data_IF_247985017007
#
_entry.id   IF_247985017007
#
_cell.length_a   1.000
_cell.length_b   1.000
_cell.length_c   1.000
_cell.angle_alpha   90.00
_cell.angle_beta   90.00
_cell.angle_gamma   90.00
#
_symmetry.space_group_name_H-M   'P 1'
#
loop_
_entity.id
_entity.type
_entity.pdbx_description
1 polymer ?
#
# COMPACT_ATOMS: atom_id res chain seq x y z
N UNK A 1 -30.95 -70.51 5.82
CA UNK A 1 -30.56 -69.95 7.15
C UNK A 1 -29.08 -69.37 7.25
N UNK A 2 -28.17 -68.06 7.66
CA UNK A 2 -29.14 -67.34 8.65
C UNK A 2 -27.89 -66.75 8.97
N UNK A 3 -27.06 -65.34 9.25
CA UNK A 3 -26.05 -64.98 9.51
C UNK A 3 -25.17 -64.14 8.48
N UNK A 4 -25.93 -62.91 8.57
CA UNK A 4 -26.26 -61.78 9.39
C UNK A 4 -24.13 -60.55 9.23
N UNK A 5 -24.77 -59.42 8.92
CA UNK A 5 -23.47 -58.89 8.21
C UNK A 5 -23.40 -57.40 9.38
N UNK A 6 -21.98 -57.31 9.73
CA UNK A 6 -21.60 -56.09 10.59
C UNK A 6 -20.31 -56.65 11.00
N UNK A 7 -19.32 -55.50 11.24
CA UNK A 7 -19.38 -53.78 10.75
C UNK A 7 -18.05 -53.88 11.38
N UNK A 8 -17.69 -52.44 10.24
CA UNK A 8 -16.29 -51.92 10.67
C UNK A 8 -14.62 -52.69 9.44
N UNK A 9 -14.67 -52.31 8.80
CA UNK A 9 -14.56 -51.12 7.97
C UNK A 9 -13.48 -49.95 8.55
N UNK A 10 -12.66 -49.67 7.90
CA UNK A 10 -11.16 -48.79 8.13
C UNK A 10 -11.26 -47.68 8.93
N UNK A 11 -9.86 -47.32 9.85
CA UNK A 11 -9.73 -46.45 10.68
C UNK A 11 -8.41 -46.29 9.88
N UNK A 12 -8.16 -45.08 9.31
CA UNK A 12 -6.58 -44.27 9.16
C UNK A 12 -6.46 -43.71 10.25
N UNK A 13 -5.08 -44.04 10.64
CA UNK A 13 -4.54 -43.29 11.88
C UNK A 13 -3.37 -42.24 11.41
N UNK A 14 -3.97 -41.00 10.86
CA UNK A 14 -3.20 -40.17 10.59
C UNK A 14 -2.06 -39.68 11.07
N UNK A 15 -0.62 -39.69 10.67
CA UNK A 15 0.28 -38.71 11.25
C UNK A 15 0.31 -37.41 11.91
N UNK A 16 0.35 -37.40 13.13
CA UNK A 16 0.13 -35.63 13.62
C UNK A 16 1.37 -35.09 12.56
N UNK A 17 1.28 -34.09 11.99
CA UNK A 17 2.23 -32.97 11.71
C UNK A 17 2.95 -32.54 12.57
N UNK A 18 2.63 -32.07 13.53
CA UNK A 18 3.25 -31.48 14.23
C UNK A 18 4.81 -32.07 15.24
N UNK A 19 4.68 -33.13 15.19
CA UNK A 19 5.96 -34.33 16.06
C UNK A 19 6.91 -33.48 15.09
N UNK A 20 7.56 -32.30 16.11
CA UNK A 20 9.14 -32.06 15.16
C UNK A 20 10.16 -33.07 15.46
N UNK A 21 10.66 -33.27 13.84
CA UNK A 21 11.48 -34.02 13.74
C UNK A 21 13.19 -33.70 14.51
N UNK A 22 13.46 -34.21 15.55
CA UNK A 22 14.64 -33.63 16.17
C UNK A 22 15.87 -34.15 15.05
N UNK A 23 16.80 -32.80 15.15
CA UNK A 23 17.92 -33.17 14.10
C UNK A 23 18.58 -34.30 14.32
N UNK A 24 19.28 -34.96 13.83
CA UNK A 24 19.85 -36.08 13.62
C UNK A 24 21.07 -35.52 13.91
N UNK A 25 22.06 -35.85 14.82
CA UNK A 25 23.50 -35.47 15.03
C UNK A 25 24.18 -36.18 13.30
N UNK A 26 25.20 -35.52 13.20
CA UNK A 26 26.06 -35.91 11.65
C UNK A 26 26.58 -37.43 12.79
N UNK A 27 26.57 -38.28 11.38
CA UNK A 27 26.95 -39.79 11.58
C UNK A 27 28.69 -39.90 12.20
N UNK A 28 29.21 -40.77 13.31
CA UNK A 28 30.03 -40.42 13.61
C UNK A 28 31.28 -40.90 12.74
N UNK A 29 32.84 -40.77 13.04
CA UNK A 29 33.67 -40.43 12.10
C UNK A 29 33.37 -42.03 11.63
N UNK A 30 33.97 -43.35 11.93
CA UNK A 30 33.90 -44.58 12.46
C UNK A 30 32.08 -44.89 11.44
N UNK A 31 31.14 -44.20 11.93
CA UNK A 31 29.98 -44.28 10.45
C UNK A 31 30.32 -43.89 9.10
N UNK A 32 31.21 -42.71 9.18
CA UNK A 32 31.29 -42.33 7.85
C UNK A 32 32.32 -42.93 7.20
N UNK A 33 33.11 -43.93 7.38
CA UNK A 33 34.22 -45.03 7.00
C UNK A 33 33.27 -45.98 6.43
N UNK A 34 32.31 -46.31 7.00
CA UNK A 34 31.79 -47.60 6.43
C UNK A 34 31.05 -47.17 5.04
N UNK A 35 30.87 -45.63 4.23
CA UNK A 35 30.02 -45.42 3.61
C UNK A 35 30.83 -44.84 2.51
N UNK A 36 32.25 -44.78 2.74
CA UNK A 36 33.43 -44.41 1.66
C UNK A 36 34.09 -45.74 0.33
N UNK A 37 33.20 -47.10 0.25
CA UNK A 37 32.57 -47.93 -0.93
C UNK A 37 31.87 -47.02 -2.24
N UNK A 38 32.62 -47.00 -3.14
CA UNK A 38 32.27 -46.40 -4.53
C UNK A 38 31.84 -44.70 -4.38
N UNK A 39 32.63 -44.36 -3.99
CA UNK A 39 32.60 -42.72 -4.70
C UNK A 39 34.12 -42.82 -5.80
N UNK A 40 34.02 -42.56 -7.24
CA UNK A 40 34.92 -42.09 -7.94
C UNK A 40 35.74 -40.79 -7.62
N UNK A 41 36.69 -40.61 -7.54
CA UNK A 41 37.67 -39.11 -7.13
C UNK A 41 37.69 -38.97 -8.43
N UNK A 42 36.92 -37.55 -8.88
CA UNK A 42 37.55 -36.89 -9.69
C UNK A 42 38.81 -36.57 -9.58
N UNK A 43 39.53 -36.23 -10.28
CA UNK A 43 40.95 -35.27 -9.86
C UNK A 43 40.85 -33.70 -9.97
N UNK A 44 41.88 -33.10 -9.64
CA UNK A 44 41.88 -31.59 -9.09
C UNK A 44 40.77 -30.99 -9.19
N UNK A 45 40.04 -30.85 -8.23
CA UNK A 45 39.34 -29.82 -7.65
C UNK A 45 39.76 -29.61 -5.65
N UNK A 46 39.96 -27.84 -5.72
CA UNK A 46 40.75 -27.65 -4.27
C UNK A 46 38.94 -27.49 -3.15
N UNK A 47 38.95 -27.91 -2.47
CA UNK A 47 38.13 -27.75 -1.31
C UNK A 47 38.34 -26.41 -1.29
N UNK A 48 37.78 -25.48 -1.66
CA UNK A 48 37.01 -24.24 -1.07
C UNK A 48 36.13 -24.44 -0.47
N UNK A 49 36.13 -23.94 0.86
CA UNK A 49 34.67 -23.33 1.64
C UNK A 49 34.48 -22.26 1.35
N UNK A 50 33.41 -21.62 1.16
CA UNK A 50 32.41 -21.03 0.89
C UNK A 50 31.71 -20.62 2.20
N UNK A 51 31.38 -19.27 2.47
CA UNK A 51 30.38 -18.98 3.36
C UNK A 51 29.04 -18.19 2.72
N UNK A 52 28.06 -18.95 2.66
CA UNK A 52 26.93 -18.52 2.51
C UNK A 52 25.89 -18.56 3.49
N UNK A 53 24.49 -17.87 2.70
CA UNK A 53 23.35 -17.53 4.22
C UNK A 53 22.55 -19.06 4.06
N UNK A 54 21.77 -18.81 4.60
CA UNK A 54 20.66 -20.15 4.79
C UNK A 54 19.94 -20.70 3.83
N UNK A 55 20.24 -20.01 2.15
CA UNK A 55 19.61 -20.46 1.28
C UNK A 55 20.64 -20.75 0.27
N UNK A 56 21.86 -20.73 0.91
CA UNK A 56 22.85 -21.10 0.00
C UNK A 56 23.39 -20.44 -0.90
N UNK A 57 22.73 -18.73 -0.72
CA UNK A 57 23.72 -17.96 -1.58
C UNK A 57 24.82 -17.34 -0.91
N UNK A 58 26.16 -17.19 -1.96
CA UNK A 58 27.37 -16.38 -1.53
C UNK A 58 27.10 -15.16 -0.72
N UNK A 59 27.79 -14.92 0.62
CA UNK A 59 27.35 -13.57 1.24
C UNK A 59 27.79 -12.40 0.40
N UNK A 60 27.19 -11.70 0.01
CA UNK A 60 27.08 -10.28 -1.33
C UNK A 60 27.59 -9.65 0.39
N UNK A 61 29.17 -9.21 0.03
CA UNK A 61 29.62 -8.01 0.96
C UNK A 61 28.93 -7.60 2.48
N UNK A 62 29.82 -8.32 3.69
CA UNK A 62 29.82 -8.05 4.85
C UNK A 62 30.51 -6.08 4.89
N UNK A 63 29.23 -5.68 4.26
CA UNK A 63 29.78 -4.08 4.74
C UNK A 63 29.99 -3.88 6.24
N UNK A 64 31.17 -4.07 7.12
CA UNK A 64 31.50 -3.29 7.79
C UNK A 64 30.56 -1.38 8.13
N UNK A 65 30.49 -1.24 9.10
CA UNK A 65 29.59 0.19 9.38
C UNK A 65 30.66 0.34 10.77
N UNK A 66 31.38 1.97 10.45
CA UNK A 66 32.00 3.00 11.80
C UNK A 66 31.01 3.66 11.89
N UNK A 67 31.17 3.87 13.74
CA UNK A 67 30.45 5.15 14.23
C UNK A 67 30.50 6.08 13.59
N UNK A 68 31.68 6.80 12.55
CA UNK A 68 31.56 7.86 11.97
C UNK A 68 31.15 7.56 9.81
N UNK A 69 30.47 6.40 9.81
CA UNK A 69 29.82 6.09 8.51
C UNK A 69 28.60 7.17 8.48
N UNK A 70 28.15 7.84 8.21
CA UNK A 70 26.91 9.19 8.32
C UNK A 70 26.63 8.11 6.73
N UNK A 71 25.11 7.77 7.84
CA UNK A 71 24.58 6.88 7.06
C UNK A 71 23.38 7.71 5.88
N UNK A 72 23.80 6.95 4.66
CA UNK A 72 23.58 6.81 3.34
C UNK A 72 21.99 6.17 3.33
N UNK A 73 20.94 7.28 3.79
CA UNK A 73 19.33 7.07 3.86
C UNK A 73 18.85 7.03 2.78
N UNK A 74 17.67 5.64 2.38
CA UNK A 74 17.21 5.57 1.08
C UNK A 74 16.37 6.50 0.36
N UNK A 75 16.42 6.73 -0.75
CA UNK A 75 15.49 7.20 -1.46
C UNK A 75 14.15 7.05 -0.71
N UNK A 76 13.67 5.65 -0.89
CA UNK A 76 12.02 5.63 -0.15
C UNK A 76 11.57 6.78 1.14
N UNK A 77 12.67 7.03 2.15
CA UNK A 77 12.91 7.78 3.29
C UNK A 77 13.33 9.26 2.72
N UNK A 78 13.72 9.71 1.92
CA UNK A 78 14.20 11.01 1.27
C UNK A 78 12.93 11.70 0.26
N UNK A 79 12.00 10.60 -0.08
CA UNK A 79 10.80 10.97 -0.63
C UNK A 79 9.90 11.46 0.29
N UNK A 80 10.04 10.47 1.86
CA UNK A 80 8.93 11.23 2.82
C UNK A 80 8.90 12.76 2.99
N UNK A 81 10.05 13.30 2.69
CA UNK A 81 10.79 14.78 3.10
C UNK A 81 10.49 15.64 1.84
N UNK A 82 10.21 15.03 0.66
CA UNK A 82 10.35 16.09 -0.45
C UNK A 82 9.26 16.69 -0.44
N UNK A 83 7.93 16.32 -0.66
CA UNK A 83 6.60 17.53 -0.19
C UNK A 83 6.43 17.10 0.94
N UNK A 84 6.48 18.41 1.62
CA UNK A 84 5.61 19.01 2.85
C UNK A 84 4.08 18.63 3.54
N UNK A 85 3.54 18.45 1.98
CA UNK A 85 1.95 18.19 1.87
C UNK A 85 1.82 16.94 0.86
N UNK A 86 0.46 16.63 0.64
CA UNK A 86 0.43 15.55 0.43
C UNK A 86 -1.15 14.80 0.51
N UNK A 87 -2.18 15.46 -0.83
CA UNK A 87 -3.10 14.21 -0.94
C UNK A 87 -3.14 12.64 -0.61
N UNK A 88 -3.56 12.24 0.57
CA UNK A 88 -3.64 10.93 0.75
C UNK A 88 -5.10 9.68 0.57
N UNK A 89 -6.61 10.33 0.38
CA UNK A 89 -7.63 10.05 -0.70
C UNK A 89 -7.89 11.28 -0.89
N UNK A 90 -9.03 10.92 -1.57
CA UNK A 90 -10.22 11.36 -2.30
C UNK A 90 -11.53 10.80 -2.66
N UNK A 91 -12.54 11.23 -2.45
CA UNK A 91 -13.83 10.73 -2.36
C UNK A 91 -14.84 11.83 -2.78
N UNK A 92 -15.35 11.54 -3.76
CA UNK A 92 -16.52 12.32 -4.63
C UNK A 92 -17.87 11.14 -4.64
N UNK A 93 -18.97 12.28 -3.88
CA UNK A 93 -19.97 11.60 -4.13
C UNK A 93 -21.15 12.39 -4.85
N UNK A 94 -22.60 12.47 -4.91
CA UNK A 94 -23.49 13.48 -5.82
C UNK A 94 -23.24 14.78 -5.65
N UNK A 95 -23.05 15.22 -4.52
CA UNK A 95 -23.11 17.01 -4.07
C UNK A 95 -21.86 17.53 -2.95
N UNK A 96 -20.88 16.35 -3.12
CA UNK A 96 -19.38 16.82 -2.03
C UNK A 96 -18.05 15.82 -2.59
N UNK A 97 -17.44 16.97 -2.26
CA UNK A 97 -16.12 16.62 -2.42
C UNK A 97 -15.36 16.50 -1.35
N UNK A 98 -14.56 15.18 -0.76
CA UNK A 98 -14.26 15.09 0.75
C UNK A 98 -12.66 14.28 0.28
N UNK A 99 -11.87 14.77 1.13
CA UNK A 99 -10.34 13.83 1.55
C UNK A 99 -9.86 14.16 2.21
N UNK A 100 -9.07 13.29 2.36
CA UNK A 100 -7.74 13.35 3.65
C UNK A 100 -6.35 13.78 3.06
N UNK A 101 -5.86 14.79 3.88
CA UNK A 101 -4.19 15.12 3.60
C UNK A 101 -3.27 14.65 4.84
N UNK A 102 -2.01 14.34 4.17
CA UNK A 102 -0.70 14.62 4.87
C UNK A 102 0.22 15.81 5.01
N UNK A 103 0.29 16.46 6.15
CA UNK A 103 1.21 17.04 6.37
C UNK A 103 2.32 16.83 6.84
N UNK A 104 3.65 16.82 6.44
CA UNK A 104 5.04 16.97 7.83
C UNK A 104 4.49 18.10 8.89
N UNK A 105 4.93 17.68 10.59
CA UNK A 105 5.25 18.75 11.10
C UNK A 105 6.14 19.29 11.59
N UNK A 106 6.19 20.68 10.63
CA UNK A 106 6.82 21.27 11.07
C UNK A 106 6.71 22.15 11.96
N UNK A 107 5.48 22.91 12.12
CA UNK A 107 5.58 23.58 13.54
C UNK A 107 4.14 22.93 14.08
N UNK A 108 3.73 23.81 15.30
CA UNK A 108 2.47 23.49 15.22
C UNK A 108 1.36 24.56 14.90
N UNK A 109 1.70 25.53 14.82
CA UNK A 109 0.85 26.49 14.11
C UNK A 109 1.05 26.13 12.49
N UNK A 110 -0.45 25.62 12.01
CA UNK A 110 -0.40 25.59 10.61
C UNK A 110 -1.84 25.53 10.16
N UNK A 111 -1.81 25.48 8.55
CA UNK A 111 -2.88 25.48 7.74
C UNK A 111 -3.07 24.73 6.49
N UNK A 112 -4.11 23.91 6.67
CA UNK A 112 -4.15 23.47 5.15
C UNK A 112 -5.33 23.47 4.70
N UNK A 113 -5.48 24.21 3.26
CA UNK A 113 -6.62 24.14 2.46
C UNK A 113 -6.84 23.66 0.90
N UNK A 114 -8.14 23.09 0.89
CA UNK A 114 -8.25 23.15 -0.77
C UNK A 114 -8.24 23.75 -1.42
N UNK A 115 -7.69 23.83 -2.83
CA UNK A 115 -8.14 25.18 -3.52
C UNK A 115 -8.58 24.58 -4.91
N UNK A 116 -9.55 25.25 -5.82
CA UNK A 116 -10.32 24.83 -6.48
C UNK A 116 -10.76 25.63 -7.70
N UNK A 117 -10.80 25.30 -8.69
CA UNK A 117 -10.95 26.15 -10.14
C UNK A 117 -11.89 25.26 -10.89
N UNK A 118 -13.03 26.00 -11.48
CA UNK A 118 -13.53 25.08 -12.62
C UNK A 118 -14.08 26.09 -13.88
N UNK A 119 -12.75 27.08 -14.33
CA UNK A 119 -13.03 27.98 -15.09
C UNK A 119 -11.37 28.06 -15.78
N UNK A 120 -10.62 26.81 -15.59
CA UNK A 120 -8.84 26.54 -15.77
C UNK A 120 -8.19 27.90 -15.22
N UNK A 121 -8.53 28.13 -13.90
CA UNK A 121 -7.67 28.59 -12.82
C UNK A 121 -7.87 30.76 -13.29
N UNK A 122 -8.61 30.82 -13.89
CA UNK A 122 -9.48 32.20 -14.25
C UNK A 122 -9.17 32.55 -12.64
N UNK A 123 -11.10 32.08 -12.06
CA UNK A 123 -11.05 32.33 -10.82
C UNK A 123 -10.76 30.74 -9.87
N UNK A 124 -10.45 31.37 -8.59
CA UNK A 124 -10.13 29.86 -7.73
C UNK A 124 -11.27 30.07 -6.36
N UNK A 125 -11.13 29.28 -5.57
CA UNK A 125 -12.12 29.50 -4.45
C UNK A 125 -11.08 28.89 -3.00
N UNK A 126 -11.13 28.94 -1.84
CA UNK A 126 -10.56 28.02 -0.99
C UNK A 126 -11.41 27.33 0.17
N UNK A 127 -11.00 26.54 0.51
CA UNK A 127 -11.70 25.83 1.51
C UNK A 127 -10.85 25.54 2.65
N UNK A 128 -10.82 25.80 3.72
CA UNK A 128 -10.09 25.55 5.11
C UNK A 128 -10.10 23.62 5.42
N UNK A 129 -9.04 23.17 5.35
CA UNK A 129 -9.44 21.76 6.07
C UNK A 129 -9.16 21.66 7.36
N UNK A 130 -9.90 20.50 8.12
CA UNK A 130 -9.47 20.47 9.87
C UNK A 130 -8.52 19.32 9.77
N UNK A 131 -8.01 19.86 11.10
CA UNK A 131 -7.43 18.38 11.62
C UNK A 131 -8.08 17.64 12.04
N UNK A 132 -7.60 16.46 11.98
CA UNK A 132 -8.03 15.31 12.50
C UNK A 132 -7.80 14.74 13.77
N UNK A 133 -8.03 14.88 14.89
CA UNK A 133 -7.78 14.26 16.11
C UNK A 133 -6.97 12.94 16.24
N UNK A 134 -6.18 12.70 17.08
CA UNK A 134 -5.56 11.58 17.23
C UNK A 134 -4.65 10.81 16.55
N UNK A 135 -4.50 11.70 14.83
CA UNK A 135 -4.30 10.96 13.72
C UNK A 135 -2.61 11.25 13.04
N UNK A 136 -1.88 12.06 14.62
CA UNK A 136 -0.63 12.19 13.99
C UNK A 136 0.09 11.40 14.35
N UNK A 137 1.31 10.64 13.72
CA UNK A 137 2.10 9.78 13.80
C UNK A 137 3.58 10.26 14.58
N UNK A 138 3.32 11.79 15.25
CA UNK A 138 4.40 12.41 15.21
C UNK A 138 5.82 13.36 14.08
N UNK A 139 5.15 12.42 12.86
CA UNK A 139 6.33 12.95 11.91
C UNK A 139 5.22 13.80 11.25
N UNK A 140 4.17 13.49 10.61
CA UNK A 140 3.03 14.27 9.67
C UNK A 140 1.49 14.12 10.83
N UNK A 141 0.69 14.81 10.47
CA UNK A 141 -0.63 15.06 10.71
C UNK A 141 -1.76 15.01 9.43
N UNK A 142 -2.75 14.33 9.97
CA UNK A 142 -3.70 14.44 9.07
C UNK A 142 -4.91 15.53 9.26
N UNK A 143 -5.17 15.64 8.13
CA UNK A 143 -6.06 16.92 7.98
C UNK A 143 -7.63 16.31 6.76
N UNK A 144 -8.55 16.75 7.00
CA UNK A 144 -9.86 16.64 6.16
C UNK A 144 -10.27 17.59 5.77
N UNK A 145 -11.01 17.91 4.67
CA UNK A 145 -11.51 18.91 3.94
C UNK A 145 -12.94 17.93 2.68
N UNK A 146 -13.64 19.05 3.52
CA UNK A 146 -15.23 18.87 2.10
C UNK A 146 -15.22 20.23 1.72
N UNK A 147 -16.06 20.15 0.49
CA UNK A 147 -16.75 21.23 -0.28
C UNK A 147 -17.75 20.61 -1.11
N UNK A 148 -18.41 21.58 -0.83
CA UNK A 148 -20.18 21.27 -1.73
C UNK A 148 -19.71 21.16 -3.27
N UNK A 149 -20.12 20.23 -4.01
CA UNK A 149 -19.55 19.89 -5.34
C UNK A 149 -21.02 20.76 -6.29
N UNK A 150 -20.59 22.01 -6.90
CA UNK A 150 -21.31 22.67 -7.85
C UNK A 150 -22.24 22.30 -9.16
N UNK A 151 -22.97 22.41 -8.83
CA UNK A 151 -24.09 22.00 -9.97
C UNK A 151 -23.85 22.38 -11.24
N UNK A 152 -23.19 23.04 -11.71
CA UNK A 152 -22.51 23.51 -13.36
C UNK A 152 -21.60 22.22 -13.75
N UNK A 153 -21.19 21.34 -12.70
CA UNK A 153 -20.55 20.46 -12.97
C UNK A 153 -21.23 19.17 -13.82
N UNK A 154 -22.35 18.94 -14.06
CA UNK A 154 -23.69 18.41 -14.33
C UNK A 154 -23.46 18.72 -15.96
N UNK A 155 -23.35 19.70 -16.36
CA UNK A 155 -23.22 20.17 -17.59
C UNK A 155 -21.67 20.09 -18.44
N UNK A 156 -21.14 18.79 -17.76
CA UNK A 156 -19.94 18.08 -18.21
C UNK A 156 -18.34 18.70 -17.79
N UNK A 157 -18.99 19.83 -16.72
CA UNK A 157 -17.64 20.73 -16.81
C UNK A 157 -16.40 19.97 -15.64
N UNK A 158 -15.42 20.57 -16.06
CA UNK A 158 -14.18 19.80 -14.61
C UNK A 158 -13.53 20.39 -13.93
N UNK A 159 -13.93 19.90 -12.37
CA UNK A 159 -13.35 20.95 -11.19
C UNK A 159 -12.25 20.54 -11.31
N UNK A 160 -10.76 21.43 -11.01
CA UNK A 160 -9.34 21.57 -11.01
C UNK A 160 -9.05 21.38 -9.26
N UNK A 161 -8.14 21.15 -8.67
CA UNK A 161 -8.51 21.29 -7.30
C UNK A 161 -6.64 21.15 -7.47
N UNK A 162 -5.67 21.51 -6.14
CA UNK A 162 -4.72 21.60 -5.30
C UNK A 162 -4.86 21.84 -4.53
N UNK A 163 -3.57 20.98 -3.11
CA UNK A 163 -3.67 21.44 -1.80
C UNK A 163 -2.50 22.03 -1.51
N UNK A 164 -3.04 23.14 -0.43
CA UNK A 164 -1.93 24.37 -0.25
C UNK A 164 -1.76 24.06 1.15
N UNK A 165 -0.56 24.09 2.04
CA UNK A 165 -0.66 23.85 3.38
C UNK A 165 0.33 24.96 3.84
N UNK A 166 -0.03 26.01 4.43
CA UNK A 166 0.75 26.99 5.33
C UNK A 166 1.39 26.60 6.56
N UNK A 167 2.80 27.24 6.72
CA UNK A 167 3.37 26.40 8.47
C UNK A 167 5.04 27.54 8.15
N UNK A 168 4.89 27.82 9.20
CA UNK A 168 6.17 29.05 9.73
C UNK A 168 6.00 30.29 8.89
N UNK A 169 5.02 30.77 7.94
CA UNK A 169 5.00 31.71 6.69
C UNK A 169 5.54 30.97 5.70
N UNK A 170 5.77 30.07 5.48
CA UNK A 170 6.03 29.49 4.13
C UNK A 170 4.85 28.55 3.34
N UNK A 171 4.97 28.32 2.15
CA UNK A 171 3.62 27.82 1.60
C UNK A 171 4.19 26.96 0.72
N UNK A 172 3.59 25.72 1.21
CA UNK A 172 3.70 24.26 0.12
C UNK A 172 2.67 24.20 -0.71
N UNK A 173 2.51 23.51 -1.91
CA UNK A 173 1.68 22.99 -2.98
C UNK A 173 1.47 21.19 -2.89
N UNK A 174 0.63 21.06 -3.14
CA UNK A 174 0.36 19.62 -3.49
C UNK A 174 -0.50 19.81 -5.26
N UNK A 175 -0.14 20.37 -6.36
CA UNK A 175 -0.30 19.69 -7.40
C UNK A 175 -0.72 19.15 -8.49
N UNK A 176 -0.08 17.91 -7.82
CA UNK A 176 -0.09 16.98 -8.64
C UNK A 176 0.99 17.02 -9.72
N UNK A 177 2.50 17.35 -9.31
CA UNK A 177 3.22 17.72 -10.50
C UNK A 177 3.20 19.14 -11.45
N UNK A 178 1.98 19.99 -10.77
CA UNK A 178 1.52 20.97 -12.22
C UNK A 178 0.56 20.38 -13.01
N UNK A 179 0.15 19.27 -12.99
CA UNK A 179 -1.06 18.88 -13.60
C UNK A 179 -2.09 19.17 -12.89
N UNK A 180 -2.46 19.51 -11.66
CA UNK A 180 -3.35 19.54 -10.69
C UNK A 180 -4.19 18.00 -10.78
N UNK A 181 -5.27 18.27 -9.79
CA UNK A 181 -6.52 17.23 -9.60
C UNK A 181 -7.67 17.48 -10.53
N UNK A 182 -8.27 16.26 -11.39
CA UNK A 182 -9.19 16.66 -11.52
C UNK A 182 -10.49 15.67 -11.25
N UNK A 183 -11.85 16.62 -10.91
CA UNK A 183 -12.96 15.83 -11.12
C UNK A 183 -13.65 16.04 -12.28
N UNK A 184 -14.93 14.89 -12.61
CA UNK A 184 -15.33 15.18 -13.62
C UNK A 184 -16.48 14.59 -13.40
N UNK A 185 -17.74 14.93 -13.31
CA UNK A 185 -19.24 14.05 -13.12
C UNK A 185 -19.37 13.45 -14.55
N UNK A 186 -19.08 12.43 -14.42
CA UNK A 186 -19.44 11.31 -15.76
C UNK A 186 -20.96 10.86 -15.24
N UNK A 187 -22.25 11.17 -16.28
CA UNK A 187 -23.90 11.12 -16.09
C UNK A 187 -23.58 10.34 -16.72
N UNK A 188 -24.10 8.92 -15.77
CA UNK A 188 -24.29 7.74 -16.01
C UNK A 188 -25.57 8.12 -16.56
N UNK A 189 -25.66 7.42 -18.18
CA UNK A 189 -26.86 7.53 -18.47
C UNK A 189 -27.32 6.06 -18.06
N UNK A 190 -28.63 5.95 -17.31
CA UNK A 190 -29.44 5.69 -16.62
C UNK A 190 -30.60 6.30 -18.01
N UNK A 191 -30.21 5.62 -19.67
CA UNK A 191 -31.27 5.28 -20.33
C UNK A 191 -32.65 4.68 -19.29
N UNK A 192 -34.08 4.49 -19.90
CA UNK A 192 -34.73 3.53 -19.24
C UNK A 192 -33.85 0.46 -19.14
N UNK A 193 -34.53 -0.54 -18.46
CA UNK A 193 -34.67 -2.00 -19.12
C UNK A 193 -35.62 -2.14 -19.99
N UNK A 194 -35.52 -2.07 -21.48
CA UNK A 194 -35.67 -1.96 -22.76
C UNK A 194 -37.46 -1.85 -22.97
N UNK A 195 -37.85 -3.01 -21.97
CA UNK A 195 -39.38 -3.34 -21.38
C UNK A 195 -40.31 -1.93 -21.14
N UNK A 196 -39.47 -0.70 -20.68
CA UNK A 196 -39.79 0.46 -20.56
C UNK A 196 -40.66 1.04 -21.85
N UNK A 197 -40.50 0.83 -22.78
CA UNK A 197 -40.65 1.66 -24.25
C UNK A 197 -42.01 1.52 -24.23
N UNK A 198 -43.17 0.89 -23.33
CA UNK A 198 -44.13 0.43 -23.88
C UNK A 198 -45.16 1.25 -22.74
N UNK A 199 -44.88 1.55 -21.74
CA UNK A 199 -45.30 1.76 -20.47
C UNK A 199 -45.62 3.47 -20.06
N UNK A 200 -47.13 3.12 -21.12
CA UNK A 200 -48.13 4.25 -20.96
C UNK A 200 -48.59 4.69 -19.27
N UNK A 201 -48.35 5.76 -19.02
CA UNK A 201 -48.72 6.40 -17.60
C UNK A 201 -49.93 6.97 -17.93
N UNK A 202 -51.10 6.15 -17.13
CA UNK A 202 -52.54 6.61 -17.27
C UNK A 202 -52.54 7.66 -16.00
N UNK A 203 -53.03 9.01 -16.27
CA UNK A 203 -53.56 9.74 -14.51
C UNK A 203 -54.84 9.05 -14.55
N UNK A 204 -55.63 9.25 -12.98
CA UNK A 204 -56.85 9.10 -12.72
C UNK A 204 -57.50 10.49 -12.29
#
# INVERSE_FOLDING_TARGET
RSGSAVQTLLHSMEADPNLRRRCKSLPTPTERAKLEISRSRSPTSQKKVRFADSLGLELISVKHFDDTDVPEVPERILLQFTNPVLLETVEADEFSLSGFVRVLNLAFEKSVSLRYSLNNWITFMDSLASYVPDSSDGVTDKFCFKIVMPTYLDNGGTLQFAIKYCVGGQEFWDNNNGNNYKVRRHRFKMSPPREWENGWIHFI
#
